data_IF_691704744430
#
_entry.id   IF_691704744430
#
_cell.length_a   1.000
_cell.length_b   1.000
_cell.length_c   1.000
_cell.angle_alpha   90.00
_cell.angle_beta   90.00
_cell.angle_gamma   90.00
#
_symmetry.space_group_name_H-M   'P 1'
#
loop_
_entity.id
_entity.type
_entity.pdbx_description
1 polymer ?
#
# COMPACT_ATOMS: atom_id res chain seq x y z
N UNK A 1 11.10 50.30 5.33
CA UNK A 1 11.24 49.36 5.11
C UNK A 1 11.72 48.56 5.92
N UNK A 2 11.36 47.61 6.64
CA UNK A 2 11.86 46.69 8.09
C UNK A 2 11.19 45.43 7.96
N UNK A 3 12.63 44.45 7.25
CA UNK A 3 12.45 43.18 7.27
C UNK A 3 12.38 42.35 8.62
N UNK A 4 11.44 42.55 9.38
CA UNK A 4 11.28 41.36 10.59
C UNK A 4 11.61 40.42 10.56
N UNK A 5 13.03 39.94 10.86
CA UNK A 5 13.68 38.47 11.13
C UNK A 5 12.85 37.90 12.33
N UNK A 6 12.16 37.08 11.53
CA UNK A 6 11.44 35.62 12.20
C UNK A 6 12.88 34.71 12.57
N UNK A 7 12.80 35.08 13.80
CA UNK A 7 13.82 33.73 14.67
C UNK A 7 13.11 32.46 15.16
N UNK A 8 13.07 31.59 13.97
CA UNK A 8 12.92 30.17 14.14
C UNK A 8 13.77 30.47 15.36
N UNK A 9 12.96 29.81 16.81
CA UNK A 9 13.02 29.48 18.24
C UNK A 9 13.44 27.87 17.82
N UNK A 10 14.44 27.09 16.94
CA UNK A 10 14.76 25.77 17.23
C UNK A 10 14.75 25.09 18.59
N UNK A 11 14.16 24.88 19.65
CA UNK A 11 14.27 24.56 20.60
C UNK A 11 15.25 23.23 20.35
N UNK A 12 16.84 23.28 21.22
CA UNK A 12 17.14 21.73 20.99
C UNK A 12 17.01 20.72 21.12
N UNK A 13 16.48 19.85 20.17
CA UNK A 13 16.27 18.50 20.32
C UNK A 13 16.99 18.00 21.10
N UNK A 14 16.66 17.50 22.50
CA UNK A 14 17.92 16.25 23.00
C UNK A 14 17.67 15.36 22.51
N UNK A 15 18.63 14.66 21.31
CA UNK A 15 18.89 13.73 20.80
C UNK A 15 19.04 12.86 22.18
N UNK A 16 18.85 12.00 22.39
CA UNK A 16 18.73 11.32 23.88
C UNK A 16 17.88 9.82 23.76
N UNK A 17 18.49 8.80 23.13
CA UNK A 17 17.43 7.32 23.01
C UNK A 17 16.17 7.36 23.93
N UNK A 18 16.16 8.23 24.72
CA UNK A 18 14.92 8.00 25.79
C UNK A 18 14.00 8.94 24.65
N UNK A 19 14.20 9.76 24.00
CA UNK A 19 13.18 10.75 22.81
C UNK A 19 12.33 9.23 22.16
N UNK A 20 13.54 8.79 21.13
CA UNK A 20 12.69 8.00 20.33
C UNK A 20 12.21 6.46 20.98
N UNK A 21 11.89 6.06 22.21
CA UNK A 21 11.20 5.24 23.20
C UNK A 21 10.09 5.67 23.34
N UNK A 22 10.01 7.03 23.64
CA UNK A 22 8.64 7.81 23.97
C UNK A 22 8.02 7.81 22.45
N UNK A 23 8.55 8.43 21.68
CA UNK A 23 8.01 9.04 20.31
C UNK A 23 7.23 6.78 20.15
N UNK A 24 7.96 6.18 19.70
CA UNK A 24 7.02 4.73 19.60
C UNK A 24 6.85 4.55 20.43
N UNK A 25 7.00 4.86 21.58
CA UNK A 25 5.17 4.40 22.48
C UNK A 25 4.18 5.55 22.16
N UNK A 26 4.55 6.31 22.29
CA UNK A 26 3.43 7.09 21.86
C UNK A 26 2.68 6.96 20.32
N UNK A 27 3.25 6.42 19.43
CA UNK A 27 2.60 6.36 18.28
C UNK A 27 2.16 4.69 18.30
N UNK A 28 2.77 3.80 19.49
CA UNK A 28 1.95 2.44 19.96
C UNK A 28 0.36 2.85 20.62
N UNK A 29 0.41 4.08 21.44
CA UNK A 29 -0.67 3.92 22.15
C UNK A 29 -1.73 4.63 21.14
N UNK A 30 -1.48 5.82 19.72
CA UNK A 30 -2.35 5.94 19.17
C UNK A 30 -2.72 4.93 18.78
N UNK A 31 -2.38 3.97 18.16
CA UNK A 31 -2.16 2.54 17.23
C UNK A 31 -3.64 1.81 18.25
N UNK A 32 -3.32 1.38 19.54
CA UNK A 32 -4.20 1.10 21.02
C UNK A 32 -5.43 1.70 21.10
N UNK A 33 -5.63 3.18 20.70
CA UNK A 33 -6.65 3.71 21.22
C UNK A 33 -7.53 4.50 20.28
N UNK A 34 -6.67 3.86 18.90
CA UNK A 34 -7.89 4.66 17.90
C UNK A 34 -8.09 3.68 16.71
N UNK A 35 -8.97 2.35 16.99
CA UNK A 35 -9.63 1.70 15.81
C UNK A 35 -9.28 1.55 14.35
N UNK A 36 -9.55 2.52 14.34
CA UNK A 36 -9.79 3.12 12.32
C UNK A 36 -8.27 2.96 12.10
N UNK A 37 -7.16 3.51 12.77
CA UNK A 37 -5.63 3.77 12.52
C UNK A 37 -5.46 1.89 12.39
N UNK A 38 -5.46 1.50 13.48
CA UNK A 38 -4.97 0.00 14.10
C UNK A 38 -5.74 -0.78 12.76
N UNK A 39 -6.69 -0.92 12.15
CA UNK A 39 -7.61 -1.44 10.83
C UNK A 39 -6.42 -0.66 9.60
N UNK A 40 -6.41 0.38 9.46
CA UNK A 40 -5.67 0.69 8.51
C UNK A 40 -4.43 0.39 8.22
N UNK A 41 -3.38 0.66 9.10
CA UNK A 41 -1.98 -0.09 9.29
C UNK A 41 -1.71 -1.93 9.03
N UNK A 42 -3.05 -2.23 9.55
CA UNK A 42 -3.35 -3.89 9.34
C UNK A 42 -3.34 -4.12 8.12
N UNK A 43 -4.11 -3.83 7.42
CA UNK A 43 -4.33 -3.69 5.76
C UNK A 43 -2.97 -3.51 5.17
N UNK A 44 -2.59 -2.47 5.80
CA UNK A 44 -1.39 -2.29 4.89
C UNK A 44 -0.40 -3.32 5.15
N UNK A 45 -0.05 -3.77 6.34
CA UNK A 45 0.90 -4.44 6.52
C UNK A 45 0.42 -6.14 5.82
N UNK A 46 -0.49 -6.16 5.95
CA UNK A 46 -1.55 -7.48 4.81
C UNK A 46 -1.08 -7.18 3.26
N UNK A 47 -1.32 -5.90 3.20
CA UNK A 47 -1.21 -5.75 1.87
C UNK A 47 0.14 -5.87 1.38
N UNK A 48 1.38 -5.10 2.26
CA UNK A 48 2.68 -5.59 1.59
C UNK A 48 3.67 -6.82 1.88
N UNK A 49 2.77 -7.50 2.72
CA UNK A 49 3.14 -8.83 2.67
C UNK A 49 2.40 -9.45 1.46
N UNK A 50 1.72 -9.95 1.40
CA UNK A 50 0.99 -10.22 -0.14
C UNK A 50 1.60 -9.75 -1.16
N UNK A 51 1.81 -8.44 -1.64
CA UNK A 51 2.93 -7.96 -2.87
C UNK A 51 4.24 -8.47 -2.49
N UNK A 52 4.67 -8.75 -1.40
CA UNK A 52 5.68 -9.44 -1.04
C UNK A 52 6.11 -10.96 -1.58
N UNK A 53 4.94 -11.98 -1.35
CA UNK A 53 4.26 -13.19 -1.86
C UNK A 53 4.36 -12.95 -2.99
N UNK A 54 3.70 -11.81 -4.03
CA UNK A 54 3.52 -12.23 -5.30
C UNK A 54 5.23 -11.63 -5.88
N UNK A 55 6.35 -11.03 -5.23
CA UNK A 55 7.36 -10.31 -5.98
C UNK A 55 7.96 -11.99 -6.16
N UNK A 56 7.97 -12.34 -5.80
CA UNK A 56 8.48 -13.97 -4.50
C UNK A 56 8.05 -15.26 -6.18
N UNK A 57 7.07 -15.29 -6.07
CA UNK A 57 5.68 -15.75 -7.31
C UNK A 57 6.15 -15.67 -8.59
N UNK A 58 6.49 -13.95 -8.66
CA UNK A 58 6.78 -13.39 -10.37
C UNK A 58 8.18 -13.88 -10.92
N UNK A 59 8.99 -13.76 -9.52
CA UNK A 59 10.22 -14.25 -10.05
C UNK A 59 10.39 -15.85 -10.96
N UNK A 60 9.53 -16.62 -9.84
CA UNK A 60 9.67 -18.21 -10.19
C UNK A 60 8.77 -17.94 -11.41
N UNK A 61 7.39 -17.60 -11.72
CA UNK A 61 6.69 -17.22 -12.92
C UNK A 61 7.56 -16.90 -13.95
N UNK A 62 8.39 -15.71 -14.13
CA UNK A 62 9.30 -15.58 -15.02
C UNK A 62 10.21 -16.27 -15.89
N UNK A 63 10.91 -17.63 -14.77
CA UNK A 63 11.62 -18.26 -15.50
C UNK A 63 10.83 -19.42 -15.88
N UNK A 64 9.45 -19.81 -15.59
CA UNK A 64 8.49 -20.81 -15.97
C UNK A 64 8.29 -20.63 -17.31
N UNK A 65 7.89 -19.44 -17.49
CA UNK A 65 6.87 -18.90 -19.01
C UNK A 65 8.35 -18.61 -19.88
N UNK A 66 8.36 -19.58 -20.60
CA UNK A 66 9.67 -19.54 -21.89
C UNK A 66 9.65 -17.80 -23.36
N UNK A 67 8.29 -17.71 -23.37
CA UNK A 67 7.38 -16.80 -23.87
C UNK A 67 7.55 -15.53 -23.66
N UNK A 68 8.48 -15.26 -22.26
CA UNK A 68 8.59 -14.11 -21.56
C UNK A 68 10.06 -13.43 -21.93
N UNK A 69 11.27 -14.13 -21.89
CA UNK A 69 12.23 -13.90 -22.08
C UNK A 69 12.88 -13.39 -20.91
N UNK A 70 14.01 -12.73 -20.59
CA UNK A 70 14.34 -11.93 -20.00
C UNK A 70 13.88 -10.46 -19.54
N UNK A 71 13.21 -9.87 -20.31
CA UNK A 71 12.06 -8.66 -19.90
C UNK A 71 11.01 -9.20 -19.44
N UNK A 72 10.56 -10.32 -18.67
CA UNK A 72 9.25 -10.92 -18.50
C UNK A 72 8.80 -10.54 -17.40
N UNK A 73 9.45 -10.20 -16.23
CA UNK A 73 9.76 -9.89 -14.82
C UNK A 73 8.89 -8.50 -15.04
N UNK A 74 9.57 -7.30 -16.48
CA UNK A 74 9.29 -5.78 -15.85
C UNK A 74 7.83 -5.98 -16.83
N UNK A 75 7.57 -6.60 -17.78
CA UNK A 75 6.07 -6.76 -18.37
C UNK A 75 5.01 -7.36 -17.53
N UNK A 76 5.25 -8.18 -16.20
CA UNK A 76 4.40 -8.40 -15.01
C UNK A 76 4.01 -7.13 -14.01
N UNK A 77 5.41 -6.75 -13.76
CA UNK A 77 5.23 -5.17 -13.49
C UNK A 77 4.26 -4.32 -13.73
N UNK A 78 4.55 -4.22 -15.24
CA UNK A 78 4.22 -2.64 -16.07
C UNK A 78 2.22 -3.29 -15.94
N UNK A 79 2.11 -4.46 -16.16
CA UNK A 79 1.07 -4.78 -15.76
C UNK A 79 -0.02 -4.92 -15.07
N UNK A 80 0.89 -5.03 -13.70
CA UNK A 80 0.63 -4.41 -12.75
C UNK A 80 0.40 -2.76 -12.09
N UNK A 81 1.10 -2.19 -12.86
CA UNK A 81 1.26 -0.87 -12.34
C UNK A 81 -0.15 -0.01 -12.98
N UNK A 82 -0.58 -0.51 -14.50
CA UNK A 82 -1.78 -0.36 -15.06
C UNK A 82 -3.06 -0.75 -14.01
N UNK A 83 -2.91 -1.73 -13.81
CA UNK A 83 -3.78 -1.84 -12.96
C UNK A 83 -4.24 -1.25 -11.80
N UNK A 84 -2.71 -0.51 -11.07
CA UNK A 84 -2.56 -0.09 -10.22
C UNK A 84 -3.46 1.38 -10.51
N UNK A 85 -2.99 2.23 -11.66
CA UNK A 85 -3.85 3.29 -12.27
C UNK A 85 -5.49 3.16 -12.36
N UNK A 86 -5.57 2.19 -13.03
CA UNK A 86 -7.14 1.84 -13.29
C UNK A 86 -8.13 1.69 -11.56
N UNK A 87 -7.24 1.07 -10.98
CA UNK A 87 -7.92 0.88 -9.30
C UNK A 87 -7.53 2.37 -8.63
N UNK A 88 -6.73 3.04 -9.04
CA UNK A 88 -6.69 4.81 -8.63
C UNK A 88 -7.91 5.26 -9.35
N UNK A 89 -8.26 5.18 -10.12
CA UNK A 89 -9.60 5.74 -10.87
C UNK A 89 -10.78 5.18 -10.30
N UNK A 90 -11.06 3.83 -10.28
CA UNK A 90 -12.17 3.32 -9.86
C UNK A 90 -12.53 3.71 -8.33
N UNK A 91 -11.31 3.93 -7.10
CA UNK A 91 -11.62 3.97 -5.97
C UNK A 91 -11.72 5.68 -5.77
N UNK A 92 -11.36 6.41 -6.53
CA UNK A 92 -11.89 7.97 -6.85
C UNK A 92 -13.06 8.30 -7.04
N UNK A 93 -13.72 7.25 -8.00
CA UNK A 93 -14.95 7.26 -8.16
C UNK A 93 -16.42 6.68 -7.50
N UNK A 94 -15.72 5.87 -6.79
CA UNK A 94 -16.76 4.88 -5.71
C UNK A 94 -16.42 5.13 -4.30
N UNK A 95 -15.01 5.50 -4.26
CA UNK A 95 -14.67 5.69 -2.68
C UNK A 95 -15.85 6.77 -1.92
N UNK A 96 -16.77 7.48 -2.59
CA UNK A 96 -17.59 8.41 -1.67
C UNK A 96 -18.29 7.71 -1.73
N UNK A 97 -19.00 6.37 -2.17
CA UNK A 97 -20.35 5.75 -2.27
C UNK A 97 -20.06 5.07 -1.07
N UNK A 98 -18.77 4.10 -1.18
CA UNK A 98 -18.61 2.79 -0.46
C UNK A 98 -18.12 3.00 0.47
N UNK A 99 -17.91 2.83 2.01
CA UNK A 99 -17.72 2.38 3.54
C UNK A 99 -15.97 2.26 2.94
N UNK A 100 -14.37 2.94 3.53
CA UNK A 100 -13.14 2.32 2.98
C UNK A 100 -13.08 1.19 3.82
N UNK A 101 -13.42 1.02 4.70
CA UNK A 101 -13.82 -0.60 5.35
C UNK A 101 -13.68 -1.90 3.89
N UNK A 102 -14.87 -1.41 3.51
CA UNK A 102 -15.47 -2.15 2.87
C UNK A 102 -14.61 -2.15 1.13
N UNK A 103 -14.17 -1.16 1.01
CA UNK A 103 -12.85 -1.09 -0.31
C UNK A 103 -11.72 -1.72 0.22
N UNK A 104 -11.52 -1.87 1.54
CA UNK A 104 -9.83 -2.33 1.83
C UNK A 104 -10.19 -3.66 1.93
N UNK A 105 -11.35 -4.42 2.67
CA UNK A 105 -11.69 -5.87 2.26
C UNK A 105 -11.94 -6.42 0.99
N UNK A 106 -12.48 -5.48 0.16
CA UNK A 106 -12.54 -6.49 -1.39
C UNK A 106 -11.44 -6.14 -2.01
N UNK A 107 -10.23 -5.38 -1.76
CA UNK A 107 -9.01 -4.91 -2.44
C UNK A 107 -8.11 -6.62 -2.25
N UNK A 108 -8.10 -6.72 -0.28
CA UNK A 108 -7.40 -7.80 -0.07
C UNK A 108 -7.97 -9.26 -0.62
N UNK A 109 -9.50 -9.40 -0.81
CA UNK A 109 -9.75 -10.45 -1.27
C UNK A 109 -9.86 -10.90 -2.93
N UNK A 110 -9.83 -9.55 -3.29
CA UNK A 110 -9.23 -9.89 -4.84
C UNK A 110 -7.31 -10.07 -4.87
N UNK A 111 -6.75 -9.32 -3.91
CA UNK A 111 -5.56 -9.79 -4.01
C UNK A 111 -4.95 -11.83 -3.90
N UNK A 112 -5.90 -11.86 -2.69
CA UNK A 112 -5.56 -13.21 -2.43
C UNK A 112 -6.52 -13.84 -2.99
N UNK A 113 -7.41 -13.96 -4.16
CA UNK A 113 -8.01 -15.07 -5.36
C UNK A 113 -7.17 -14.66 -6.47
N UNK A 114 -6.93 -13.68 -6.62
CA UNK A 114 -5.63 -13.25 -7.35
C UNK A 114 -3.97 -14.60 -7.45
N UNK A 115 -3.61 -14.59 -6.10
CA UNK A 115 -2.69 -14.88 -6.30
C UNK A 115 -2.83 -16.58 -6.03
N UNK A 116 -4.17 -16.94 -5.50
CA UNK A 116 -4.55 -18.58 -5.32
C UNK A 116 -4.86 -19.16 -6.95
N UNK A 117 -5.33 -18.05 -8.55
CA UNK A 117 -5.12 -18.28 -8.98
C UNK A 117 -3.81 -18.14 -10.20
N UNK A 118 -2.89 -17.28 -9.74
CA UNK A 118 -1.51 -17.53 -9.92
C UNK A 118 -0.60 -18.91 -10.29
N UNK A 119 -1.08 -19.26 -8.92
CA UNK A 119 -0.54 -20.70 -8.48
C UNK A 119 -1.10 -21.54 -8.97
N UNK A 120 -2.47 -21.73 -9.87
CA UNK A 120 -3.27 -22.36 -10.52
C UNK A 120 -2.61 -22.64 -12.00
N UNK A 121 -2.66 -21.32 -12.78
CA UNK A 121 -2.58 -21.13 -13.85
C UNK A 121 -0.96 -21.02 -14.83
N UNK A 122 -0.66 -21.63 -14.20
CA UNK A 122 0.38 -21.44 -14.66
C UNK A 122 1.10 -21.78 -16.17
N UNK A 123 2.09 -20.96 -17.07
CA UNK A 123 2.19 -21.52 -18.21
C UNK A 123 1.66 -20.46 -19.03
N UNK A 124 0.20 -20.02 -18.82
CA UNK A 124 -0.60 -18.91 -19.89
C UNK A 124 -0.45 -17.62 -19.90
N UNK A 125 0.58 -16.66 -20.54
CA UNK A 125 1.15 -15.47 -20.61
C UNK A 125 -0.35 -14.78 -20.39
N UNK A 126 -1.43 -14.42 -21.61
CA UNK A 126 -2.53 -13.89 -21.21
C UNK A 126 -3.10 -13.50 -20.17
N UNK A 127 -3.26 -14.88 -19.60
CA UNK A 127 -4.37 -14.99 -18.77
C UNK A 127 -3.02 -14.22 -16.64
N UNK A 128 -1.82 -14.33 -17.14
CA UNK A 128 -1.11 -14.28 -15.93
C UNK A 128 -1.03 -12.59 -16.59
N UNK A 129 -0.70 -11.89 -17.61
CA UNK A 129 -1.05 -10.53 -17.53
C UNK A 129 -2.22 -9.86 -17.03
N UNK A 130 -3.51 -10.36 -17.28
CA UNK A 130 -4.73 -10.36 -16.83
C UNK A 130 -4.61 -10.30 -15.06
N UNK A 131 -4.35 -10.92 -14.71
CA UNK A 131 -4.11 -11.57 -13.59
C UNK A 131 -3.55 -10.51 -12.76
N UNK A 132 -2.26 -9.87 -13.36
CA UNK A 132 -1.16 -9.42 -12.86
C UNK A 132 -2.30 -7.49 -12.95
N UNK A 133 -2.80 -7.26 -13.41
CA UNK A 133 -3.60 -6.03 -13.65
C UNK A 133 -4.72 -5.95 -12.72
N UNK A 134 -5.50 -7.35 -12.50
CA UNK A 134 -6.82 -7.45 -11.44
C UNK A 134 -5.80 -7.33 -10.12
N UNK A 135 -4.34 -7.90 -9.92
CA UNK A 135 -3.85 -7.84 -8.79
C UNK A 135 -3.44 -6.50 -8.23
N UNK A 136 -3.00 -5.41 -9.19
CA UNK A 136 -2.74 -3.95 -8.97
C UNK A 136 -4.16 -2.74 -8.85
N UNK A 137 -5.18 -3.38 -9.33
CA UNK A 137 -6.58 -2.82 -9.56
C UNK A 137 -6.71 -3.33 -7.88
N UNK A 138 -6.80 -4.34 -7.14
CA UNK A 138 -7.14 -5.02 -5.56
C UNK A 138 -5.81 -4.16 -4.59
N UNK A 139 -4.56 -3.80 -5.07
CA UNK A 139 -3.50 -3.24 -4.61
C UNK A 139 -4.26 -2.00 -4.46
N UNK A 140 -4.26 -0.73 -5.18
CA UNK A 140 -4.83 0.27 -5.04
C UNK A 140 -6.34 0.51 -4.04
N UNK A 141 -7.41 -0.15 -4.29
CA UNK A 141 -8.37 -0.54 -2.99
C UNK A 141 -8.03 -0.88 -1.84
N UNK A 142 -6.71 -1.14 -1.57
CA UNK A 142 -6.16 -1.39 -0.27
C UNK A 142 -5.46 0.03 -0.20
N UNK A 143 -4.55 0.36 -0.62
CA UNK A 143 -3.64 1.08 -0.64
C UNK A 143 -3.81 2.59 -0.33
N UNK A 144 -4.81 2.79 -0.96
CA UNK A 144 -5.51 4.46 -0.83
C UNK A 144 -6.20 4.99 0.10
N UNK A 145 -7.61 4.43 0.61
CA UNK A 145 -7.95 4.43 1.56
C UNK A 145 -7.49 4.08 2.58
N UNK A 146 -6.60 3.16 3.12
CA UNK A 146 -5.43 3.00 4.15
C UNK A 146 -4.26 4.14 4.59
N UNK A 147 -3.86 4.71 3.42
CA UNK A 147 -2.80 6.37 3.10
C UNK A 147 -4.09 6.99 3.47
N UNK A 148 -4.66 7.42 3.19
CA UNK A 148 -6.01 8.88 3.36
C UNK A 148 -6.16 8.56 4.93
N UNK A 149 -6.84 7.39 5.32
CA UNK A 149 -7.11 7.23 7.16
C UNK A 149 -5.61 7.57 7.77
N UNK A 150 -4.76 7.06 7.10
CA UNK A 150 -3.76 7.83 8.12
C UNK A 150 -3.06 9.22 8.33
N UNK A 151 -3.39 9.90 6.59
CA UNK A 151 -3.17 10.88 6.99
C UNK A 151 -3.96 12.00 7.82
N UNK A 152 -5.25 11.75 7.49
CA UNK A 152 -6.84 12.21 7.98
C UNK A 152 -6.55 12.05 9.82
N UNK A 153 -6.22 11.16 10.53
CA UNK A 153 -5.77 10.68 11.96
C UNK A 153 -4.71 11.10 12.58
N UNK A 154 -3.83 11.65 11.63
CA UNK A 154 -2.94 12.07 12.08
C UNK A 154 -3.00 13.23 12.32
N UNK A 155 -2.44 14.15 13.94
CA UNK A 155 -2.71 15.32 14.36
C UNK A 155 -1.44 15.86 13.55
N UNK A 156 -2.28 17.65 13.65
CA UNK A 156 -1.45 18.32 12.42
C UNK A 156 0.15 18.87 13.18
N UNK A 157 -0.18 18.29 14.52
CA UNK A 157 1.76 18.69 15.51
C UNK A 157 2.82 17.79 15.52
N UNK A 158 2.05 16.43 14.39
CA UNK A 158 3.44 15.48 14.06
C UNK A 158 3.54 15.39 12.55
N UNK A 159 2.89 16.32 11.94
CA UNK A 159 3.12 16.41 10.54
C UNK A 159 4.77 17.71 10.12
N UNK A 160 5.58 17.74 11.10
CA UNK A 160 6.61 18.75 11.15
C UNK A 160 7.62 18.26 11.01
#
# INVERSE_FOLDING_TARGET
MSLSTIQMHEAPRETGDVGILEEVREGLQVLVKRPTVRRAMRNLVLLYSLLAAMYVLAISLAGSINSLGPTGFGSLLAMSGLGMAIGAVVTAQVGHRISRHHLGATGLATITFVLVMLGQLQGRLLITLLLCTILGIGAALVAIPAQTTLQEDTPERERG
#
